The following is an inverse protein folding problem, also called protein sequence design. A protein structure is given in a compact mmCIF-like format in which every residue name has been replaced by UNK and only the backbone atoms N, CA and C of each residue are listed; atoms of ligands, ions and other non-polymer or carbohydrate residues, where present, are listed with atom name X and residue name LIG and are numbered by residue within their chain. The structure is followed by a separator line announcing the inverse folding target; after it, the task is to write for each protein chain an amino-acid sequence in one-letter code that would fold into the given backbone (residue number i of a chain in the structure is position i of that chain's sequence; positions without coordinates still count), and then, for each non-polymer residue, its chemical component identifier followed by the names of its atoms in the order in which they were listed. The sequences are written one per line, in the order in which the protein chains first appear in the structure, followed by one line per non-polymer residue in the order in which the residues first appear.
data_IF_180715268369
#
_entry.id   IF_180715268369
#
_cell.length_a   1.000
_cell.length_b   1.000
_cell.length_c   1.000
_cell.angle_alpha   90.00
_cell.angle_beta   90.00
_cell.angle_gamma   90.00
#
_symmetry.space_group_name_H-M   'P 1'
#
loop_
_entity.id
_entity.type
_entity.pdbx_description
1 polymer ?
#
# COMPACT_ATOMS: atom_id res chain seq x y z
N UNK A 1 9.93 -19.10 -15.59
CA UNK A 1 8.85 -17.91 -15.06
C UNK A 1 10.12 -17.37 -13.67
N UNK A 2 10.61 -16.30 -13.75
CA UNK A 2 10.81 -15.49 -12.07
C UNK A 2 9.99 -16.33 -11.03
N UNK A 3 10.88 -16.17 -9.77
CA UNK A 3 10.48 -16.92 -8.89
C UNK A 3 9.63 -15.81 -8.10
N UNK A 4 8.79 -15.71 -7.06
CA UNK A 4 7.77 -15.04 -5.78
C UNK A 4 8.64 -14.03 -5.61
N UNK A 5 9.88 -14.20 -4.94
CA UNK A 5 11.21 -13.46 -4.75
C UNK A 5 11.93 -12.68 -5.89
N UNK A 6 12.26 -13.56 -6.26
CA UNK A 6 12.70 -12.34 -7.79
C UNK A 6 11.62 -11.18 -8.67
N UNK A 7 10.35 -11.20 -8.11
CA UNK A 7 8.90 -10.69 -8.56
C UNK A 7 8.95 -9.42 -7.35
N UNK A 8 9.03 -9.70 -6.25
CA UNK A 8 8.65 -9.32 -4.94
C UNK A 8 10.52 -8.33 -4.61
N UNK A 9 11.36 -8.88 -4.86
CA UNK A 9 12.39 -7.65 -5.00
C UNK A 9 12.20 -6.60 -6.30
N UNK A 10 11.59 -6.32 -7.40
CA UNK A 10 11.27 -5.77 -8.26
C UNK A 10 10.39 -3.96 -7.56
N UNK A 11 9.99 -4.14 -6.16
CA UNK A 11 9.40 -3.41 -5.62
C UNK A 11 10.62 -2.66 -5.22
N UNK A 12 12.01 -2.56 -5.30
CA UNK A 12 13.22 -1.74 -5.20
C UNK A 12 13.06 -0.70 -6.06
N UNK A 13 12.21 -0.48 -7.41
CA UNK A 13 12.56 0.13 -8.43
C UNK A 13 11.37 1.48 -7.89
N UNK A 14 10.81 1.25 -6.63
CA UNK A 14 9.92 2.37 -6.13
C UNK A 14 10.78 3.76 -6.19
N UNK A 15 10.61 4.80 -6.58
CA UNK A 15 11.84 5.96 -5.92
C UNK A 15 11.61 6.89 -4.93
N UNK A 16 10.58 6.14 -4.59
CA UNK A 16 10.35 6.49 -2.99
C UNK A 16 10.74 5.86 -1.77
N UNK A 17 11.68 4.89 -2.38
CA UNK A 17 12.57 3.90 -1.51
C UNK A 17 13.77 4.44 -0.92
N UNK A 18 14.12 4.75 0.45
CA UNK A 18 15.58 4.85 0.65
C UNK A 18 16.79 4.19 -0.18
N UNK A 19 16.40 2.93 -0.63
CA UNK A 19 17.01 2.43 -1.37
C UNK A 19 16.71 1.80 -2.73
N UNK A 20 16.11 2.36 -3.59
CA UNK A 20 15.99 2.18 -5.01
C UNK A 20 17.31 1.74 -6.15
N UNK A 21 16.69 0.65 -6.86
CA UNK A 21 17.29 0.85 -7.76
C UNK A 21 16.81 1.12 -9.19
N UNK A 22 17.30 1.88 -9.71
CA UNK A 22 17.13 2.85 -11.31
C UNK A 22 17.17 1.95 -12.41
N UNK A 23 16.39 0.87 -12.18
CA UNK A 23 15.80 -0.21 -13.67
C UNK A 23 14.59 -0.18 -14.13
N UNK A 24 14.49 0.11 -15.56
CA UNK A 24 13.12 -0.18 -16.19
C UNK A 24 12.19 -0.53 -15.76
N UNK A 25 11.23 -1.36 -14.99
CA UNK A 25 10.32 -2.24 -15.05
C UNK A 25 9.62 -2.92 -16.07
N UNK A 26 9.53 -3.82 -16.66
CA UNK A 26 8.47 -4.25 -17.72
C UNK A 26 7.24 -4.35 -17.81
N UNK A 27 6.08 -3.87 -18.59
CA UNK A 27 4.83 -4.03 -18.20
C UNK A 27 4.60 -5.02 -17.26
N UNK A 28 4.98 -6.06 -18.14
CA UNK A 28 4.52 -7.78 -17.22
C UNK A 28 5.43 -8.05 -15.68
N UNK A 29 6.09 -7.18 -15.70
CA UNK A 29 6.59 -7.56 -14.44
C UNK A 29 5.85 -6.34 -13.27
N UNK A 30 5.54 -5.39 -13.88
CA UNK A 30 4.56 -4.33 -12.69
C UNK A 30 3.42 -4.95 -12.77
N UNK A 31 2.46 -5.72 -13.91
CA UNK A 31 1.45 -6.74 -13.86
C UNK A 31 1.38 -7.79 -12.29
N UNK A 32 2.65 -8.72 -12.64
CA UNK A 32 2.94 -9.50 -11.59
C UNK A 32 2.77 -8.69 -10.42
N UNK A 33 3.75 -7.79 -10.21
CA UNK A 33 3.73 -6.82 -8.54
C UNK A 33 2.06 -6.81 -8.38
N UNK A 34 1.33 -6.46 -9.10
CA UNK A 34 0.19 -5.64 -8.98
C UNK A 34 -0.79 -7.17 -8.53
N UNK A 35 -0.59 -8.04 -9.40
CA UNK A 35 -1.23 -9.50 -9.34
C UNK A 35 -0.92 -9.75 -7.87
N UNK A 36 0.25 -9.79 -7.31
CA UNK A 36 0.72 -10.30 -5.76
C UNK A 36 0.69 -9.71 -5.15
N UNK A 37 -0.39 -7.82 -5.17
CA UNK A 37 -0.30 -7.38 -4.41
C UNK A 37 -1.93 -7.68 -4.19
N UNK A 38 -2.95 -8.17 -4.79
CA UNK A 38 -3.91 -8.20 -4.63
C UNK A 38 -4.32 -9.72 -4.65
N UNK A 39 -3.69 -10.60 -4.48
CA UNK A 39 -3.69 -11.85 -3.85
C UNK A 39 -2.91 -11.58 -1.96
N UNK A 40 -2.38 -10.60 -1.96
CA UNK A 40 -2.08 -10.74 -0.35
C UNK A 40 -3.30 -9.62 0.03
N UNK A 41 -3.56 -8.45 -0.78
CA UNK A 41 -4.83 -7.72 0.11
C UNK A 41 -5.81 -9.37 0.13
N UNK A 42 -6.15 -9.85 -0.75
CA UNK A 42 -7.57 -11.04 -0.44
C UNK A 42 -7.03 -11.69 0.82
N UNK A 43 -5.95 -12.21 1.03
CA UNK A 43 -5.52 -12.80 2.46
C UNK A 43 -5.76 -11.55 3.68
N UNK A 44 -5.07 -11.10 3.39
CA UNK A 44 -5.20 -9.33 4.41
C UNK A 44 -6.54 -8.77 4.59
N UNK A 45 -7.72 -9.04 3.81
CA UNK A 45 -8.82 -8.81 4.10
C UNK A 45 -9.68 -8.42 4.84
N UNK A 46 -9.62 -9.15 6.46
CA UNK A 46 -10.25 -9.30 7.28
C UNK A 46 -9.76 -7.61 8.09
N UNK A 47 -8.12 -8.06 8.25
CA UNK A 47 -7.73 -7.15 8.77
C UNK A 47 -7.69 -5.72 8.32
N UNK A 48 -7.97 -5.36 7.28
CA UNK A 48 -8.34 -4.37 6.23
C UNK A 48 -9.71 -3.93 6.61
N UNK A 49 -10.06 -4.57 6.82
CA UNK A 49 -11.73 -4.19 7.14
C UNK A 49 -11.77 -3.75 8.43
N UNK A 50 -11.67 -4.19 9.64
CA UNK A 50 -11.10 -4.34 10.55
C UNK A 50 -10.86 -2.42 11.03
N UNK A 51 -9.41 -2.45 10.32
CA UNK A 51 -8.90 -1.09 10.44
C UNK A 51 -9.64 0.19 9.90
N UNK A 52 -10.47 -0.31 8.98
CA UNK A 52 -11.54 0.24 8.33
C UNK A 52 -12.39 0.77 9.26
N UNK A 53 -13.26 -0.39 9.62
CA UNK A 53 -14.45 -0.03 10.72
C UNK A 53 -13.76 0.52 11.80
N UNK A 54 -12.58 0.62 12.44
CA UNK A 54 -12.30 1.66 13.42
C UNK A 54 -12.18 2.96 13.17
N UNK A 55 -12.12 3.23 12.08
CA UNK A 55 -11.97 4.55 11.55
C UNK A 55 -13.15 5.42 11.59
N UNK A 56 -14.67 4.70 11.00
CA UNK A 56 -15.37 4.76 10.98
C UNK A 56 -16.22 5.33 13.08
N UNK A 57 -16.03 4.56 13.59
CA UNK A 57 -16.20 4.85 14.96
C UNK A 57 -14.92 4.62 16.39
N UNK A 58 -14.43 6.36 15.61
CA UNK A 58 -13.46 6.41 16.30
C UNK A 58 -13.55 6.75 18.29
N UNK A 59 -14.42 6.56 18.93
CA UNK A 59 -14.94 7.29 20.01
C UNK A 59 -15.04 4.97 20.63
N UNK A 60 -15.12 4.42 19.86
CA UNK A 60 -15.25 3.10 20.34
C UNK A 60 -13.45 2.17 20.12
N UNK A 61 -13.34 2.61 18.71
CA UNK A 61 -12.43 1.89 18.30
C UNK A 61 -11.19 2.47 18.24
N UNK A 62 -10.23 3.28 18.48
CA UNK A 62 -9.26 4.13 18.01
C UNK A 62 -7.92 3.54 18.52
N UNK A 63 -7.87 2.12 18.78
CA UNK A 63 -6.61 1.69 19.60
C UNK A 63 -6.17 0.66 18.18
N UNK A 64 -6.82 0.56 17.67
CA UNK A 64 -6.84 -0.26 16.51
C UNK A 64 -6.02 0.34 15.57
N UNK A 65 -6.84 1.63 15.03
CA UNK A 65 -6.52 2.91 14.04
C UNK A 65 -4.98 3.03 14.36
N UNK A 66 -4.63 3.72 15.60
CA UNK A 66 -3.75 4.22 16.01
C UNK A 66 -2.72 3.09 16.41
N UNK A 67 -2.60 2.03 16.41
CA UNK A 67 -1.49 0.67 16.42
C UNK A 67 -1.59 0.86 14.72
N UNK A 68 -2.50 0.52 13.93
CA UNK A 68 -2.21 0.53 12.39
C UNK A 68 -1.02 1.31 11.89
N UNK A 69 -2.18 2.71 12.14
CA UNK A 69 -1.13 4.36 12.00
C UNK A 69 -0.12 4.30 12.17
N UNK A 70 0.81 4.24 13.70
CA UNK A 70 1.80 4.16 14.34
C UNK A 70 2.84 3.30 13.20
N UNK A 71 2.51 1.90 13.09
CA UNK A 71 3.55 0.87 12.42
C UNK A 71 3.11 1.10 11.11
N UNK A 72 2.45 1.93 10.35
CA UNK A 72 2.54 2.34 9.12
C UNK A 72 3.29 3.29 9.03
N UNK A 73 3.35 4.86 9.79
CA UNK A 73 4.85 5.28 10.07
C UNK A 73 5.85 4.91 10.10
N UNK A 74 6.18 3.89 11.04
CA UNK A 74 7.64 3.19 11.56
C UNK A 74 7.93 2.65 10.01
N UNK A 75 6.91 2.05 9.29
CA UNK A 75 7.11 1.14 7.93
C UNK A 75 7.93 2.03 7.03
N UNK A 76 7.20 3.19 7.05
CA UNK A 76 7.60 4.64 6.27
C UNK A 76 9.14 4.76 6.48
N UNK A 77 9.11 5.61 7.77
CA UNK A 77 10.58 5.92 8.05
C UNK A 77 11.48 4.73 7.69
N UNK A 78 11.46 3.67 8.21
CA UNK A 78 12.32 2.53 8.03
C UNK A 78 12.53 1.97 6.06
N UNK A 79 12.10 2.51 4.76
CA UNK A 79 11.78 2.00 4.15
C UNK A 79 11.97 3.08 3.06
N UNK A 80 11.55 3.86 3.37
CA UNK A 80 11.12 5.01 2.52
C UNK A 80 12.67 6.54 2.60
N UNK A 81 12.59 7.17 1.60
CA UNK A 81 13.56 8.22 1.50
C UNK A 81 12.47 9.41 1.83
N UNK A 82 12.69 9.75 3.70
CA UNK A 82 12.16 10.88 4.19
C UNK A 82 12.43 12.08 4.36
N UNK A 83 13.30 12.53 3.37
CA UNK A 83 13.29 13.95 2.57
C UNK A 83 12.85 14.20 1.98
N UNK A 84 12.17 13.03 1.06
CA UNK A 84 11.15 13.39 -0.37
C UNK A 84 9.94 14.04 -0.49
N UNK A 85 9.50 15.17 -0.62
CA UNK A 85 8.36 15.70 -0.40
C UNK A 85 6.96 14.84 -0.55
N UNK A 86 7.49 13.78 -1.72
CA UNK A 86 6.37 12.79 -1.57
C UNK A 86 5.48 12.22 -0.53
N UNK A 87 7.33 11.62 0.63
CA UNK A 87 7.39 11.14 1.50
C UNK A 87 6.75 11.68 2.76
N UNK A 88 7.30 13.18 2.80
CA UNK A 88 6.81 14.08 3.88
C UNK A 88 5.56 14.34 3.72
N UNK A 89 4.42 14.25 2.78
CA UNK A 89 3.06 14.45 2.52
C UNK A 89 2.48 13.07 2.93
N UNK A 90 3.63 11.77 2.70
CA UNK A 90 2.34 10.74 3.23
C UNK A 90 2.52 10.54 4.78
N UNK A 91 3.63 11.26 5.38
CA UNK A 91 3.75 11.71 6.64
C UNK A 91 3.13 12.22 7.83
N UNK A 92 2.44 13.18 6.81
CA UNK A 92 1.85 14.28 7.91
C UNK A 92 0.40 14.23 7.55
N UNK A 93 0.41 13.35 9.25
CA UNK A 93 -0.97 12.98 9.94
C UNK A 93 -2.35 13.86 9.84
N UNK A 94 -2.10 15.15 9.62
CA UNK A 94 -2.93 16.21 9.08
C UNK A 94 -3.51 16.23 8.11
N UNK A 95 -2.83 15.46 7.09
CA UNK A 95 -3.18 15.23 5.74
C UNK A 95 -3.01 14.05 5.28
N UNK A 96 -3.06 12.86 5.89
CA UNK A 96 -2.41 11.59 5.59
C UNK A 96 -3.75 10.48 5.18
N UNK A 97 -4.48 10.44 6.79
CA UNK A 97 -5.69 10.00 6.80
C UNK A 97 -6.64 9.27 5.60
N UNK A 98 -6.81 9.97 4.61
CA UNK A 98 -7.97 10.30 3.36
C UNK A 98 -7.24 9.29 2.22
N UNK A 99 -5.83 10.07 2.55
CA UNK A 99 -4.71 8.74 1.50
C UNK A 99 -4.85 7.20 1.74
N UNK A 100 -4.61 7.41 3.65
CA UNK A 100 -4.37 5.89 3.43
C UNK A 100 -5.71 5.15 3.53
N UNK A 101 -6.90 5.90 3.71
CA UNK A 101 -7.95 5.38 3.60
C UNK A 101 -8.21 4.30 2.23
N UNK A 102 -8.32 5.83 1.46
CA UNK A 102 -7.88 5.38 -0.20
C UNK A 102 -7.43 3.95 -0.53
N UNK A 103 -6.30 4.16 0.23
CA UNK A 103 -5.04 2.89 -0.03
C UNK A 103 -6.26 1.52 0.59
N UNK A 104 -6.30 1.26 1.62
CA UNK A 104 -6.64 0.54 2.75
C UNK A 104 -8.62 0.14 1.65
N UNK A 105 -8.97 1.41 0.99
CA UNK A 105 -10.41 1.02 0.24
C UNK A 105 -10.26 0.17 -0.48
N UNK A 106 -8.98 0.56 -1.82
CA UNK A 106 -8.96 0.06 -3.07
C UNK A 106 -7.99 -1.69 -2.26
N UNK A 107 -7.66 -1.86 -1.91
CA UNK A 107 -6.91 -3.09 -1.43
C UNK A 107 -8.00 -4.11 -0.67
N UNK A 108 -8.91 -3.60 -0.22
CA UNK A 108 -10.37 -4.00 0.20
C UNK A 108 -11.12 -4.63 -0.95
N UNK A 109 -11.06 -3.30 -1.66
CA UNK A 109 -12.06 -4.40 -3.20
C UNK A 109 -11.08 -5.13 -4.22
N UNK A 110 -9.97 -5.11 -4.09
CA UNK A 110 -9.15 -6.49 -4.48
C UNK A 110 -9.75 -7.31 -4.25
N UNK A 111 -10.64 -7.95 -3.06
CA UNK A 111 -11.25 -9.07 -3.15
C UNK A 111 -12.36 -9.82 -4.05
N UNK A 112 -12.72 -9.02 -4.92
CA UNK A 112 -13.58 -8.96 -5.56
C UNK A 112 -12.84 -9.78 -6.77
N UNK A 113 -12.84 -10.59 -7.97
CA UNK A 113 -13.22 -11.16 -9.03
C UNK A 113 -12.35 -10.20 -10.21
N UNK A 114 -12.11 -9.08 -10.41
CA UNK A 114 -11.94 -7.89 -10.91
C UNK A 114 -11.07 -7.34 -9.79
N UNK A 115 -10.12 -8.11 -9.04
CA UNK A 115 -9.49 -6.65 -8.07
C UNK A 115 -7.78 -6.36 -8.52
N UNK A 116 -7.54 -6.85 -9.83
CA UNK A 116 -6.53 -7.16 -10.27
C UNK A 116 -6.93 -5.86 -11.31
N UNK A 117 -7.68 -5.96 -11.84
CA UNK A 117 -8.20 -4.52 -12.52
C UNK A 117 -8.49 -3.31 -12.49
N UNK A 118 -9.12 -3.04 -11.20
CA UNK A 118 -9.40 -2.36 -9.95
C UNK A 118 -8.20 -1.48 -8.89
N UNK A 119 -7.17 -2.54 -8.99
CA UNK A 119 -6.16 -1.74 -8.73
C UNK A 119 -5.07 -1.23 -9.38
N UNK A 120 -5.23 -1.70 -10.85
CA UNK A 120 -4.66 -1.59 -12.18
C UNK A 120 -4.87 0.04 -12.28
N UNK A 121 -6.26 -0.04 -12.90
CA UNK A 121 -6.86 1.41 -13.06
C UNK A 121 -6.61 2.28 -11.58
N UNK A 122 -6.57 2.40 -10.70
CA UNK A 122 -6.62 3.12 -9.59
C UNK A 122 -5.28 3.37 -9.57
N UNK A 123 -4.45 2.73 -9.79
CA UNK A 123 -3.01 3.14 -10.26
C UNK A 123 -2.25 4.06 -11.55
N UNK A 124 -2.83 3.18 -12.23
CA UNK A 124 -3.00 4.91 -13.41
C UNK A 124 -3.45 6.03 -13.52
N UNK A 125 -4.46 5.96 -12.54
CA UNK A 125 -5.65 7.09 -12.54
C UNK A 125 -4.69 8.01 -11.30
N UNK A 126 -3.84 7.71 -10.52
CA UNK A 126 -3.21 8.36 -9.60
C UNK A 126 -2.19 8.94 -10.23
#
# INVERSE_FOLDING_TARGET
MPNKITIWKLRNNNPLRKSYVNNNIKVNEFDALIKITVEMSKYLYPYIREILKSKEDIKKNSIIWNDFNKRFIELIKERFNVDSIRVKKLLNQDENDETIIKFLLILSFCISNQGYQKLKNFLYDF
#
